data_IF_907218964543
#
_entry.id   IF_907218964543
#
_cell.length_a   1.000
_cell.length_b   1.000
_cell.length_c   1.000
_cell.angle_alpha   90.00
_cell.angle_beta   90.00
_cell.angle_gamma   90.00
#
_symmetry.space_group_name_H-M   'P 1'
#
loop_
_entity.id
_entity.type
_entity.pdbx_description
1 polymer ?
#
# COMPACT_ATOMS: atom_id res chain seq x y z
N UNK A 1 -15.67 12.89 -9.78
CA UNK A 1 -15.21 11.97 -8.29
C UNK A 1 -15.07 10.68 -8.82
N UNK A 2 -14.20 9.40 -8.05
CA UNK A 2 -13.52 8.63 -8.56
C UNK A 2 -14.34 7.47 -8.00
N UNK A 3 -14.74 6.82 -8.67
CA UNK A 3 -15.45 5.42 -7.79
C UNK A 3 -14.88 4.28 -8.22
N UNK A 4 -13.29 4.20 -8.46
CA UNK A 4 -12.53 2.91 -8.36
C UNK A 4 -12.16 2.29 -7.23
N UNK A 5 -11.51 1.46 -7.07
CA UNK A 5 -11.17 1.04 -5.54
C UNK A 5 -10.66 1.74 -4.79
N UNK A 6 -11.00 1.74 -3.71
CA UNK A 6 -10.72 2.59 -2.35
C UNK A 6 -9.16 2.07 -1.99
N UNK A 7 -7.98 3.20 -2.01
CA UNK A 7 -6.99 2.69 -2.11
C UNK A 7 -6.28 3.76 -0.41
N UNK A 8 -5.36 3.42 0.30
CA UNK A 8 -4.93 3.83 1.67
C UNK A 8 -3.07 3.60 1.53
N UNK A 9 -2.40 5.14 1.17
CA UNK A 9 -1.39 5.28 0.76
C UNK A 9 -0.63 5.35 2.40
N UNK A 10 0.38 5.22 1.93
CA UNK A 10 1.18 4.39 3.47
C UNK A 10 2.92 4.62 2.91
N UNK A 11 3.42 6.02 3.22
CA UNK A 11 4.57 6.38 3.27
C UNK A 11 5.30 7.28 4.00
N UNK A 12 6.09 7.31 4.85
CA UNK A 12 6.83 8.95 5.46
C UNK A 12 7.02 9.77 4.88
N UNK A 13 7.14 10.09 3.55
CA UNK A 13 7.65 10.85 2.61
C UNK A 13 6.48 11.78 2.02
N UNK A 14 5.83 12.83 2.33
CA UNK A 14 5.26 13.69 1.85
C UNK A 14 4.63 13.88 0.63
N UNK A 15 6.32 13.78 -0.56
CA UNK A 15 6.13 14.10 -1.46
C UNK A 15 5.84 12.50 -2.63
N UNK A 16 6.48 11.57 -2.21
CA UNK A 16 6.00 10.24 -2.55
C UNK A 16 4.49 10.33 -2.46
N UNK A 17 3.42 10.30 -1.53
CA UNK A 17 2.58 10.48 -1.18
C UNK A 17 1.60 10.94 -1.83
N UNK A 18 1.93 12.55 -2.34
CA UNK A 18 1.28 13.49 -2.60
C UNK A 18 1.12 12.88 -4.15
N UNK A 19 2.54 12.39 -4.95
CA UNK A 19 2.65 12.17 -6.46
C UNK A 19 1.86 10.93 -6.37
N UNK A 20 1.49 9.69 -5.49
CA UNK A 20 1.16 8.25 -5.88
C UNK A 20 -0.46 9.05 -5.69
N UNK A 21 -1.17 9.82 -4.79
CA UNK A 21 -2.38 10.56 -4.86
C UNK A 21 -2.91 11.38 -6.30
N UNK A 22 -2.29 11.80 -6.89
CA UNK A 22 -2.13 12.61 -8.16
C UNK A 22 -2.56 11.36 -9.21
N UNK A 23 -1.44 10.90 -9.20
CA UNK A 23 -1.10 9.36 -10.43
C UNK A 23 -2.68 8.31 -10.56
N UNK A 24 -2.19 8.17 -9.04
CA UNK A 24 -3.18 6.92 -8.77
C UNK A 24 -5.08 7.89 -9.03
N UNK A 25 -5.68 8.88 -8.76
CA UNK A 25 -6.34 9.19 -8.59
C UNK A 25 -7.02 10.15 -10.46
N UNK A 26 -5.70 10.33 -11.14
CA UNK A 26 -6.33 10.25 -12.63
C UNK A 26 -6.08 9.11 -13.23
N UNK A 27 -5.90 8.02 -12.79
CA UNK A 27 -6.33 6.65 -13.31
C UNK A 27 -7.41 6.24 -12.77
N UNK A 28 -8.10 6.69 -11.79
CA UNK A 28 -9.79 6.78 -11.48
C UNK A 28 -9.70 5.47 -10.26
N UNK A 29 -8.75 5.64 -9.44
CA UNK A 29 -8.59 5.19 -7.80
C UNK A 29 -9.36 6.41 -7.35
N UNK A 30 -9.85 5.73 -5.89
CA UNK A 30 -10.07 6.64 -5.09
C UNK A 30 -9.01 6.36 -3.62
N UNK A 31 -8.48 7.49 -3.68
CA UNK A 31 -8.13 7.79 -2.19
C UNK A 31 -7.95 8.13 -1.15
N UNK A 32 -8.58 7.30 -0.15
CA UNK A 32 -9.53 7.72 0.78
C UNK A 32 -8.71 7.80 2.18
N UNK A 33 -7.41 7.53 1.82
CA UNK A 33 -6.77 8.31 2.86
C UNK A 33 -4.99 7.95 3.14
N UNK A 34 -4.17 8.58 3.77
CA UNK A 34 -2.92 8.66 3.87
C UNK A 34 -2.34 8.53 5.14
N UNK A 35 -1.17 7.74 5.14
CA UNK A 35 -0.29 7.29 7.03
C UNK A 35 0.97 7.85 6.53
N UNK A 36 1.76 7.86 7.36
CA UNK A 36 2.89 8.31 7.72
C UNK A 36 3.92 7.06 8.30
N UNK A 37 3.24 6.57 9.30
CA UNK A 37 3.85 5.51 10.12
C UNK A 37 2.93 3.92 9.91
N UNK A 38 3.75 2.83 10.71
CA UNK A 38 3.04 2.00 11.04
C UNK A 38 1.84 2.21 11.83
N UNK A 39 1.98 2.49 12.43
CA UNK A 39 1.00 2.65 13.72
C UNK A 39 -0.48 3.42 13.16
N UNK A 40 -0.40 4.39 12.50
CA UNK A 40 -1.24 5.69 11.78
C UNK A 40 -1.68 4.03 10.40
N UNK A 41 -0.97 3.85 10.25
CA UNK A 41 -1.57 2.23 8.66
C UNK A 41 -2.71 1.55 9.25
N UNK A 42 -2.36 1.08 10.46
CA UNK A 42 -3.06 0.07 10.72
C UNK A 42 -4.60 0.54 11.57
N UNK A 43 -4.34 1.97 12.12
CA UNK A 43 -6.10 2.19 12.80
C UNK A 43 -6.50 2.97 11.67
N UNK A 44 -5.47 3.68 10.36
CA UNK A 44 -6.45 4.00 9.24
C UNK A 44 -7.36 3.06 8.26
N UNK A 45 -6.26 1.45 8.01
CA UNK A 45 -6.74 0.62 7.34
C UNK A 45 -8.07 0.04 8.33
N UNK A 46 -7.89 0.27 9.87
CA UNK A 46 -9.19 -0.84 10.37
C UNK A 46 -10.21 0.55 10.21
N UNK A 47 -10.17 1.99 10.04
CA UNK A 47 -10.98 2.68 10.23
C UNK A 47 -11.91 3.03 8.85
N UNK A 48 -11.01 2.46 7.69
CA UNK A 48 -11.51 3.13 6.49
C UNK A 48 -11.62 1.67 5.97
N UNK A 49 -11.34 0.80 6.12
CA UNK A 49 -11.18 -0.27 5.44
C UNK A 49 -11.50 -0.45 4.28
N UNK A 50 -10.40 0.28 3.19
CA UNK A 50 -10.10 0.51 2.00
C UNK A 50 -9.96 -0.97 1.47
N UNK A 51 -9.55 -1.34 -0.09
CA UNK A 51 -9.91 -2.55 -0.52
C UNK A 51 -8.08 -2.57 -0.98
N UNK A 52 -7.47 -1.42 -1.26
CA UNK A 52 -5.93 -1.45 -1.30
C UNK A 52 -5.23 -0.76 -0.29
N UNK A 53 -4.30 -1.60 0.31
CA UNK A 53 -3.17 -0.58 1.00
C UNK A 53 -2.12 -0.58 0.37
N UNK A 54 -1.51 0.55 -0.33
CA UNK A 54 -0.43 0.75 -0.91
C UNK A 54 0.87 1.39 0.02
N UNK A 55 1.67 0.36 0.25
CA UNK A 55 2.61 0.01 1.72
C UNK A 55 4.03 0.28 1.40
N UNK A 56 4.28 1.54 1.99
CA UNK A 56 5.89 1.51 2.11
C UNK A 56 6.43 0.21 3.25
N UNK A 57 7.48 -0.44 2.49
CA UNK A 57 8.28 -1.61 2.98
C UNK A 57 9.30 -0.88 4.28
N UNK A 58 9.39 0.37 4.31
CA UNK A 58 10.55 0.90 5.68
C UNK A 58 9.32 2.51 5.98
N UNK A 59 9.43 2.48 7.23
CA UNK A 59 8.52 2.98 8.45
C UNK A 59 9.42 3.66 9.25
N UNK A 60 8.91 4.93 9.83
CA UNK A 60 9.76 5.24 11.18
C UNK A 60 9.78 4.63 12.38
N UNK A 61 8.58 3.70 12.32
CA UNK A 61 8.50 2.99 13.78
C UNK A 61 8.83 1.45 13.81
N UNK A 62 8.37 0.94 12.32
CA UNK A 62 8.53 -0.48 12.07
C UNK A 62 8.95 -0.47 10.54
N UNK A 63 8.72 -1.83 9.88
CA UNK A 63 8.94 -2.19 8.31
C UNK A 63 7.73 -2.29 8.19
N UNK A 64 7.60 -2.37 6.64
CA UNK A 64 6.35 -2.58 6.25
C UNK A 64 5.48 -3.52 6.32
N UNK A 65 6.38 -4.97 6.26
CA UNK A 65 6.16 -6.58 6.31
C UNK A 65 5.55 -6.68 7.37
N UNK A 66 5.78 -6.33 8.77
CA UNK A 66 5.14 -6.72 10.01
C UNK A 66 3.96 -5.53 9.70
N UNK A 67 3.87 -4.68 9.28
CA UNK A 67 2.35 -3.99 9.01
C UNK A 67 1.53 -4.92 8.30
N UNK A 68 2.10 -5.26 6.93
CA UNK A 68 1.31 -5.73 6.02
C UNK A 68 0.49 -7.35 6.63
N UNK A 69 1.68 -8.14 7.72
CA UNK A 69 0.97 -9.43 8.37
C UNK A 69 0.11 -9.39 9.51
N UNK A 70 -0.17 -7.31 10.04
CA UNK A 70 -0.71 -7.49 10.81
C UNK A 70 -2.25 -7.22 10.13
N UNK A 71 -2.08 -6.30 9.27
CA UNK A 71 -3.43 -5.89 8.44
C UNK A 71 -4.10 -7.13 7.69
N UNK A 72 -3.05 -7.76 7.29
CA UNK A 72 -3.52 -8.73 6.76
C UNK A 72 -4.03 -10.27 7.46
N UNK A 73 -3.88 -9.99 8.75
CA UNK A 73 -4.15 -10.86 9.89
C UNK A 73 -5.19 -10.90 10.58
N UNK A 74 -6.02 -9.61 10.32
CA UNK A 74 -7.01 -8.84 10.60
C UNK A 74 -8.63 -9.83 10.24
N UNK A 75 -9.67 -10.07 11.36
CA UNK A 75 -10.38 -10.52 11.16
C UNK A 75 -11.32 -9.24 9.81
N UNK A 76 -12.53 -10.20 9.37
CA UNK A 76 -13.56 -9.44 8.53
C UNK A 76 -12.79 -8.80 7.43
N UNK A 77 -12.85 -7.12 7.08
CA UNK A 77 -12.47 -7.19 5.81
C UNK A 77 -11.09 -6.89 5.64
N UNK A 78 -9.98 -7.99 4.53
CA UNK A 78 -8.52 -7.75 4.36
C UNK A 78 -8.75 -6.77 3.50
N UNK A 79 -7.84 -6.20 3.57
CA UNK A 79 -7.57 -5.64 1.90
C UNK A 79 -6.43 -6.31 1.02
N UNK A 80 -6.12 -5.84 -0.16
CA UNK A 80 -5.19 -6.32 -0.54
C UNK A 80 -4.13 -5.20 -0.44
N UNK A 81 -3.15 -5.69 0.22
CA UNK A 81 -1.96 -5.18 0.37
C UNK A 81 -0.59 -5.28 -0.82
N UNK A 82 -0.26 -4.18 -1.34
CA UNK A 82 0.62 -3.82 -2.22
C UNK A 82 2.08 -3.33 -1.72
N UNK A 83 3.10 -3.59 -1.57
CA UNK A 83 4.59 -3.19 -1.23
C UNK A 83 5.36 -2.07 -1.78
N UNK A 84 5.84 -1.22 -1.49
CA UNK A 84 6.54 -0.15 -2.65
C UNK A 84 7.80 0.09 -1.84
N UNK A 85 8.75 0.42 -2.27
CA UNK A 85 9.73 0.66 -2.33
C UNK A 85 11.26 1.32 -3.00
N UNK A 86 11.97 2.23 -2.94
CA UNK A 86 12.83 3.01 -3.99
C UNK A 86 14.12 1.73 -3.79
N UNK A 87 13.89 0.13 -3.52
CA UNK A 87 14.98 -0.91 -3.77
C UNK A 87 14.32 -1.55 -4.59
N UNK A 88 15.05 -2.45 -5.25
CA UNK A 88 14.72 -3.77 -5.78
C UNK A 88 13.67 -4.44 -5.04
N UNK A 89 12.79 -5.49 -6.33
CA UNK A 89 11.71 -6.46 -5.23
C UNK A 89 12.77 -7.73 -4.92
N UNK A 90 14.17 -7.77 -6.00
CA UNK A 90 14.73 -9.26 -5.08
C UNK A 90 15.60 -8.81 -4.17
N UNK A 91 15.32 -7.56 -3.42
CA UNK A 91 15.89 -7.61 -1.85
C UNK A 91 14.94 -8.62 -0.93
N UNK A 92 13.75 -8.61 -1.25
CA UNK A 92 12.83 -8.60 -0.62
C UNK A 92 12.20 -9.84 -1.16
N UNK A 93 12.01 -10.78 -1.97
CA UNK A 93 11.27 -11.45 -2.16
C UNK A 93 10.29 -12.42 -1.73
N UNK A 94 11.41 -13.76 -0.70
CA UNK A 94 10.75 -14.49 0.49
C UNK A 94 9.88 -14.13 1.40
N UNK A 95 9.94 -12.49 1.75
CA UNK A 95 9.07 -11.62 2.74
C UNK A 95 8.02 -11.10 2.24
N UNK A 96 8.25 -10.73 1.18
CA UNK A 96 6.78 -10.00 0.75
C UNK A 96 5.59 -11.30 0.44
N UNK A 97 6.11 -13.01 -0.15
CA UNK A 97 4.53 -13.54 0.27
C UNK A 97 4.50 -14.33 1.74
N UNK A 98 5.68 -14.06 2.53
CA UNK A 98 5.37 -14.23 3.62
C UNK A 98 4.69 -13.48 4.72
N UNK A 99 4.27 -11.90 4.30
CA UNK A 99 3.47 -11.01 5.31
C UNK A 99 2.25 -11.15 4.69
N UNK A 100 1.73 -11.70 3.66
CA UNK A 100 0.19 -11.92 3.20
C UNK A 100 0.03 -10.75 2.40
N UNK A 101 1.21 -9.80 1.54
CA UNK A 101 1.45 -8.84 0.47
C UNK A 101 0.73 -9.56 -0.55
N UNK A 102 -0.05 -9.15 -1.65
CA UNK A 102 -0.18 -9.96 -2.97
C UNK A 102 0.46 -9.45 -3.92
N UNK A 103 1.47 -8.16 -3.43
CA UNK A 103 2.59 -8.01 -4.36
C UNK A 103 3.46 -7.04 -4.01
N UNK A 104 4.68 -6.63 -4.72
CA UNK A 104 5.33 -5.77 -4.72
C UNK A 104 5.84 -4.99 -6.28
N UNK A 105 5.45 -3.42 -5.94
CA UNK A 105 6.15 -2.62 -6.76
C UNK A 105 7.43 -1.60 -6.59
N UNK A 106 8.53 -1.81 -7.28
CA UNK A 106 9.05 -0.54 -6.83
C UNK A 106 8.63 0.93 -7.42
N UNK A 107 8.88 1.97 -6.11
CA UNK A 107 8.37 3.46 -6.95
C UNK A 107 8.31 4.11 -7.89
N UNK A 108 9.39 3.63 -8.58
CA UNK A 108 9.84 4.27 -10.03
C UNK A 108 8.78 3.63 -10.80
N UNK A 109 8.12 2.37 -10.94
CA UNK A 109 7.55 1.57 -11.80
C UNK A 109 6.00 1.61 -11.28
N UNK A 110 5.69 2.57 -9.92
CA UNK A 110 4.30 2.25 -9.64
C UNK A 110 2.90 3.40 -10.62
N UNK A 111 1.76 2.50 -11.16
CA UNK A 111 1.44 2.84 -11.95
C UNK A 111 -0.20 2.26 -11.46
N UNK A 112 -1.37 2.77 -12.03
CA UNK A 112 -2.48 2.33 -11.74
C UNK A 112 -3.10 0.81 -12.93
N UNK A 113 -2.27 0.54 -14.25
CA UNK A 113 -1.67 -0.51 -14.91
C UNK A 113 -1.38 -1.46 -14.22
N UNK A 114 0.04 -1.49 -13.77
CA UNK A 114 0.85 -2.38 -12.43
C UNK A 114 0.15 -2.61 -11.54
N UNK A 115 -0.69 -1.79 -10.85
CA UNK A 115 -1.43 -2.41 -9.79
C UNK A 115 -2.97 -3.21 -10.02
N UNK A 116 -3.59 -2.97 -10.97
CA UNK A 116 -4.28 -4.08 -11.67
C UNK A 116 -3.85 -5.00 -12.23
N UNK A 117 -2.38 -5.26 -12.90
CA UNK A 117 -1.53 -6.29 -12.75
C UNK A 117 -2.13 -7.86 -12.12
N UNK A 118 -1.59 -6.65 -10.68
CA UNK A 118 -1.36 -7.38 -9.04
C UNK A 118 -2.61 -7.81 -8.82
N UNK A 119 -3.52 -6.82 -9.00
CA UNK A 119 -5.05 -7.55 -8.30
C UNK A 119 -5.93 -8.28 -9.14
N UNK A 120 -5.38 -8.58 -9.99
CA UNK A 120 -6.15 -9.40 -11.69
C UNK A 120 -5.67 -10.82 -11.17
#
# INVERSE_FOLDING_TARGET
>A
MNVGPRVLIVDDHPSFRASARVLLESEGFDVVGEAEDGASAIAEASRLQPEIVLLDVQLPDTDGFDVAAQITAATGHVPAVILVSSRDSSDFGPLVSRCGAMGFVPKAELSGERLQELLA
#
